data_IF_234402919267
#
_entry.id   IF_234402919267
#
_cell.length_a   1.000
_cell.length_b   1.000
_cell.length_c   1.000
_cell.angle_alpha   90.00
_cell.angle_beta   90.00
_cell.angle_gamma   90.00
#
_symmetry.space_group_name_H-M   'P 1'
#
loop_
_entity.id
_entity.type
_entity.pdbx_description
1 polymer ?
#
# COMPACT_ATOMS: atom_id res chain seq x y z
N UNK A 1 15.49 -49.35 43.32
CA UNK A 1 14.41 -49.87 42.96
C UNK A 1 13.48 -49.68 42.68
N UNK A 2 12.68 -49.66 41.20
CA UNK A 2 12.83 -50.85 40.14
C UNK A 2 12.68 -50.51 39.00
N UNK A 3 13.43 -50.60 38.40
CA UNK A 3 13.21 -50.61 36.86
C UNK A 3 11.99 -51.74 36.38
N UNK A 4 11.09 -50.89 35.23
CA UNK A 4 10.91 -52.01 34.47
C UNK A 4 10.46 -51.56 32.61
N UNK A 5 10.66 -51.96 31.88
CA UNK A 5 11.00 -51.35 30.32
C UNK A 5 9.65 -51.60 29.27
N UNK A 6 10.06 -50.48 28.47
CA UNK A 6 9.58 -51.04 26.89
C UNK A 6 8.37 -51.67 26.51
N UNK A 7 7.77 -51.22 25.40
CA UNK A 7 7.25 -51.93 23.78
C UNK A 7 7.50 -50.69 23.20
N UNK A 8 7.90 -51.40 21.91
CA UNK A 8 8.00 -50.69 20.59
C UNK A 8 6.99 -51.63 19.78
N UNK A 9 6.20 -50.91 19.20
CA UNK A 9 5.34 -51.41 18.19
C UNK A 9 5.50 -51.00 17.05
N UNK A 10 6.06 -51.53 15.95
CA UNK A 10 6.56 -50.82 14.17
C UNK A 10 4.81 -51.62 13.70
N UNK A 11 4.26 -50.70 13.10
CA UNK A 11 3.53 -50.99 11.63
C UNK A 11 4.10 -50.44 10.36
N UNK A 12 4.55 -50.84 9.54
CA UNK A 12 4.95 -50.45 8.04
C UNK A 12 3.40 -51.13 7.48
N UNK A 13 3.22 -50.66 6.55
CA UNK A 13 2.35 -51.18 5.54
C UNK A 13 3.14 -50.71 4.06
N UNK A 14 3.33 -51.55 3.46
CA UNK A 14 3.48 -51.52 2.28
C UNK A 14 2.32 -51.82 0.96
N UNK A 15 2.06 -50.44 0.54
CA UNK A 15 1.04 -50.51 -0.83
C UNK A 15 2.01 -50.91 -1.99
N UNK A 16 1.61 -52.10 -2.93
CA UNK A 16 1.97 -52.30 -4.15
C UNK A 16 1.07 -51.30 -5.46
N UNK A 17 2.55 -50.95 -6.60
CA UNK A 17 2.04 -50.83 -8.07
C UNK A 17 1.04 -51.74 -8.97
N UNK A 18 -0.31 -51.50 -9.05
CA UNK A 18 -0.88 -51.33 -10.51
C UNK A 18 -0.78 -50.23 -11.46
N UNK A 19 0.17 -50.38 -12.37
CA UNK A 19 -0.53 -49.82 -13.43
C UNK A 19 -1.18 -50.56 -14.51
N UNK A 20 -2.03 -49.83 -15.12
CA UNK A 20 -2.96 -49.75 -16.40
C UNK A 20 -2.77 -49.13 -17.38
N UNK A 21 -2.11 -49.36 -18.65
CA UNK A 21 -1.76 -48.78 -19.92
C UNK A 21 -3.16 -48.42 -20.96
N UNK A 22 -3.62 -47.90 -20.92
CA UNK A 22 -4.93 -47.51 -21.97
C UNK A 22 -4.33 -46.78 -23.40
N UNK A 23 -4.18 -47.49 -24.45
CA UNK A 23 -4.00 -47.42 -25.69
C UNK A 23 -5.09 -47.04 -26.33
N UNK A 24 -5.03 -45.05 -26.53
CA UNK A 24 -6.33 -44.59 -27.29
C UNK A 24 -5.80 -44.61 -28.83
N UNK A 25 -6.59 -45.46 -29.87
CA UNK A 25 -6.33 -44.98 -31.03
C UNK A 25 -7.25 -43.32 -31.56
N UNK A 26 -6.44 -43.03 -32.44
CA UNK A 26 -7.05 -41.74 -33.03
C UNK A 26 -7.61 -42.00 -34.15
N UNK A 27 -8.32 -41.81 -34.44
CA UNK A 27 -9.51 -41.97 -35.58
C UNK A 27 -8.84 -40.92 -36.85
N UNK A 28 -8.50 -41.62 -38.05
CA UNK A 28 -8.45 -41.19 -39.26
C UNK A 28 -9.11 -40.18 -40.27
N UNK A 29 -8.95 -39.31 -40.95
CA UNK A 29 -9.54 -38.30 -41.26
C UNK A 29 -9.71 -38.61 -42.98
N UNK A 30 -11.45 -38.35 -43.16
CA UNK A 30 -11.80 -38.52 -44.70
C UNK A 30 -11.86 -37.27 -44.99
N UNK A 31 -11.65 -37.62 -46.44
CA UNK A 31 -11.36 -36.67 -47.97
C UNK A 31 -12.17 -35.29 -48.19
N UNK A 32 -12.52 -34.49 -47.78
CA UNK A 32 -13.07 -33.24 -49.06
C UNK A 32 -14.20 -32.65 -48.53
N UNK A 33 -13.84 -31.21 -48.29
CA UNK A 33 -15.15 -30.22 -48.77
C UNK A 33 -14.06 -29.11 -48.75
N UNK A 34 -14.18 -28.12 -49.49
CA UNK A 34 -13.99 -26.81 -49.92
C UNK A 34 -14.40 -26.08 -49.18
N UNK A 35 -13.85 -24.90 -48.53
CA UNK A 35 -14.16 -23.99 -47.46
C UNK A 35 -14.79 -23.06 -48.84
N UNK A 36 -16.47 -22.55 -48.75
CA UNK A 36 -16.77 -21.10 -48.57
C UNK A 36 -16.01 -20.11 -48.64
N UNK A 37 -16.16 -18.90 -49.49
CA UNK A 37 -15.72 -17.96 -49.47
C UNK A 37 -16.24 -16.59 -48.59
N UNK A 38 -15.90 -16.23 -47.38
CA UNK A 38 -16.03 -15.85 -46.18
C UNK A 38 -15.87 -14.25 -46.45
N UNK A 39 -17.12 -13.73 -46.27
CA UNK A 39 -17.67 -12.02 -46.80
C UNK A 39 -17.05 -11.57 -45.22
N UNK A 40 -16.10 -10.55 -45.78
CA UNK A 40 -15.46 -9.82 -44.17
C UNK A 40 -16.63 -9.24 -43.84
N UNK A 41 -17.07 -9.32 -42.51
CA UNK A 41 -18.13 -8.46 -41.76
C UNK A 41 -17.16 -7.51 -40.95
N UNK A 42 -17.41 -6.08 -41.16
CA UNK A 42 -16.48 -5.13 -40.43
C UNK A 42 -16.33 -5.46 -38.83
N UNK A 43 -14.89 -5.58 -38.42
CA UNK A 43 -14.71 -5.60 -36.94
C UNK A 43 -15.47 -4.80 -36.31
N UNK A 44 -16.32 -5.02 -35.23
CA UNK A 44 -17.00 -4.22 -34.17
C UNK A 44 -15.84 -4.00 -33.35
N UNK A 45 -14.96 -2.73 -33.29
CA UNK A 45 -14.41 -2.31 -32.09
C UNK A 45 -14.29 -2.77 -31.25
N UNK A 46 -13.07 -2.97 -30.41
CA UNK A 46 -12.99 -4.04 -29.09
C UNK A 46 -13.25 -2.68 -28.14
N UNK A 47 -13.95 -2.72 -27.15
CA UNK A 47 -13.97 -1.84 -25.99
C UNK A 47 -12.58 -1.06 -25.23
N UNK A 48 -12.60 0.00 -25.84
CA UNK A 48 -11.08 0.93 -25.61
C UNK A 48 -10.37 0.18 -23.77
N UNK A 49 -9.41 -0.56 -24.05
CA UNK A 49 -8.73 -0.66 -22.90
C UNK A 49 -8.47 0.38 -21.84
N UNK A 50 -8.95 -0.14 -20.56
CA UNK A 50 -9.55 0.91 -19.48
C UNK A 50 -8.16 1.89 -18.83
N UNK A 51 -7.59 2.81 -19.32
CA UNK A 51 -6.37 3.62 -18.85
C UNK A 51 -5.69 3.00 -17.38
N UNK A 52 -4.60 2.00 -18.14
CA UNK A 52 -3.76 2.05 -17.36
C UNK A 52 -2.78 3.37 -17.75
N UNK A 53 -2.91 4.74 -16.19
CA UNK A 53 -2.28 5.47 -16.52
C UNK A 53 -0.61 5.35 -16.91
N UNK A 54 -0.06 5.34 -17.86
CA UNK A 54 1.40 5.22 -17.95
C UNK A 54 2.22 6.62 -17.34
N UNK A 55 3.29 6.28 -16.49
CA UNK A 55 4.02 6.83 -16.04
C UNK A 55 4.50 8.46 -16.89
N UNK A 56 4.78 9.49 -16.33
CA UNK A 56 5.02 10.75 -16.83
C UNK A 56 6.15 10.86 -17.09
N UNK A 57 6.55 10.96 -18.24
CA UNK A 57 7.99 11.23 -19.05
C UNK A 57 8.41 11.74 -17.96
N UNK A 58 7.94 13.14 -17.44
CA UNK A 58 8.59 14.23 -16.30
C UNK A 58 10.03 13.73 -15.75
N UNK A 59 10.66 14.11 -15.73
CA UNK A 59 11.98 14.01 -15.01
C UNK A 59 11.71 14.97 -13.22
N UNK A 60 11.03 15.66 -13.34
CA UNK A 60 10.95 16.26 -12.30
C UNK A 60 9.50 15.81 -11.44
N UNK A 61 8.49 14.62 -11.91
CA UNK A 61 7.86 14.20 -10.71
C UNK A 61 8.40 13.45 -10.04
N UNK A 62 7.54 13.34 -9.33
CA UNK A 62 7.76 12.44 -7.91
C UNK A 62 7.20 10.71 -7.86
N UNK A 63 7.86 9.59 -7.76
CA UNK A 63 7.50 8.59 -7.62
C UNK A 63 7.44 7.62 -6.36
N UNK A 64 6.81 7.45 -6.58
CA UNK A 64 7.11 6.51 -4.97
C UNK A 64 5.99 5.19 -4.78
N UNK A 65 6.39 4.02 -4.03
CA UNK A 65 5.95 3.34 -4.02
C UNK A 65 4.73 3.12 -2.42
N UNK A 66 3.25 2.34 -1.64
CA UNK A 66 3.00 2.63 -0.61
C UNK A 66 2.39 1.24 -0.13
N UNK A 67 3.05 0.92 1.01
CA UNK A 67 2.75 -0.39 1.47
C UNK A 67 2.66 -0.14 3.03
N UNK A 68 1.88 -1.26 3.90
CA UNK A 68 1.51 -1.04 5.12
C UNK A 68 1.18 -2.45 5.86
N UNK A 69 1.21 -2.72 6.79
CA UNK A 69 1.25 -3.73 7.65
C UNK A 69 1.78 -5.15 7.25
N UNK A 70 3.26 -4.68 6.35
CA UNK A 70 3.46 -5.68 5.60
C UNK A 70 5.21 -6.57 6.42
N UNK A 71 4.66 -6.92 7.96
CA UNK A 71 6.05 -6.98 8.23
C UNK A 71 5.55 -8.18 8.76
N UNK A 72 5.38 -9.14 8.40
CA UNK A 72 4.79 -10.75 8.44
C UNK A 72 6.18 -12.24 8.51
N UNK A 73 7.03 -11.68 7.16
CA UNK A 73 7.70 -12.74 7.04
C UNK A 73 7.12 -13.83 6.12
N UNK A 74 5.75 -14.08 6.31
CA UNK A 74 4.97 -14.75 5.80
C UNK A 74 4.67 -14.89 3.78
N UNK A 75 4.65 -15.46 3.07
CA UNK A 75 4.46 -16.20 1.69
C UNK A 75 3.60 -14.73 0.90
N UNK A 76 2.98 -14.12 1.71
CA UNK A 76 1.65 -12.79 1.37
C UNK A 76 2.82 -11.84 1.06
N UNK A 77 3.87 -11.71 2.23
CA UNK A 77 4.50 -10.35 1.94
C UNK A 77 5.91 -10.72 1.07
N UNK A 78 6.07 -12.02 0.82
CA UNK A 78 7.22 -12.37 -0.29
C UNK A 78 6.62 -11.84 -1.94
N UNK A 79 5.56 -12.14 -1.58
CA UNK A 79 4.12 -12.40 -3.05
C UNK A 79 3.96 -10.66 -3.81
N UNK A 80 4.17 -10.19 -2.73
CA UNK A 80 4.02 -8.50 -2.99
C UNK A 80 5.31 -7.74 -2.70
N UNK A 81 5.84 -8.06 -2.32
CA UNK A 81 7.30 -7.67 -2.53
C UNK A 81 7.86 -8.09 -4.30
N UNK A 82 7.89 -9.27 -4.27
CA UNK A 82 8.07 -9.71 -5.59
C UNK A 82 7.64 -8.60 -7.09
N UNK A 83 6.21 -8.50 -6.77
CA UNK A 83 5.26 -7.48 -7.40
C UNK A 83 5.58 -6.49 -7.74
N UNK A 84 6.12 -5.66 -5.88
CA UNK A 84 6.53 -4.40 -5.93
C UNK A 84 7.56 -4.42 -7.15
N UNK A 85 9.18 -4.90 -7.01
CA UNK A 85 10.06 -5.08 -7.41
C UNK A 85 9.76 -5.12 -8.83
N UNK A 86 8.85 -6.43 -9.40
CA UNK A 86 8.69 -6.33 -10.96
C UNK A 86 8.09 -4.69 -11.53
N UNK A 87 7.38 -4.29 -10.83
CA UNK A 87 6.21 -3.01 -11.07
C UNK A 87 7.42 -2.08 -11.51
N UNK A 88 9.22 -1.75 -11.07
CA UNK A 88 9.64 -0.91 -11.41
C UNK A 88 10.42 -0.74 -12.94
N UNK A 89 10.23 -1.84 -13.52
CA UNK A 89 10.11 -1.74 -14.97
C UNK A 89 9.41 -0.86 -15.92
N UNK A 90 8.30 -0.68 -15.14
CA UNK A 90 6.83 -0.22 -15.96
C UNK A 90 6.91 1.37 -15.05
N UNK A 91 7.21 1.40 -13.60
CA UNK A 91 6.89 2.40 -12.56
C UNK A 91 8.13 2.44 -11.97
N UNK A 92 9.28 3.01 -12.55
CA UNK A 92 10.30 3.14 -11.60
C UNK A 92 10.23 4.05 -10.36
N UNK A 93 9.78 4.13 -9.26
CA UNK A 93 9.58 4.49 -8.09
C UNK A 93 11.04 4.65 -7.99
N UNK A 94 10.71 5.97 -7.01
CA UNK A 94 12.45 6.68 -6.42
C UNK A 94 12.13 6.42 -4.65
N UNK A 95 11.07 5.69 -3.96
CA UNK A 95 11.02 5.24 -2.93
C UNK A 95 10.35 4.46 -2.09
N UNK A 96 9.92 4.30 -1.45
CA UNK A 96 8.75 3.30 -0.33
C UNK A 96 7.96 4.14 0.82
N UNK A 97 7.04 4.08 0.82
CA UNK A 97 6.24 4.70 2.18
C UNK A 97 6.13 3.55 2.50
N UNK A 98 6.27 3.41 4.29
CA UNK A 98 6.07 2.61 5.35
C UNK A 98 4.91 2.61 5.94
N UNK A 99 3.70 2.12 6.04
CA UNK A 99 2.77 2.54 7.01
C UNK A 99 2.29 2.19 8.25
N UNK A 100 3.42 2.03 8.79
CA UNK A 100 3.58 0.86 10.38
C UNK A 100 3.39 -0.23 10.10
N UNK A 101 3.44 -1.04 11.36
CA UNK A 101 3.08 -2.56 11.48
C UNK A 101 4.39 -3.04 10.81
N UNK A 102 5.67 -2.54 10.96
CA UNK A 102 6.83 -2.92 9.73
C UNK A 102 7.29 -4.04 10.07
N UNK A 103 7.18 -4.28 11.22
CA UNK A 103 7.48 -6.38 11.89
C UNK A 103 6.54 -6.73 13.21
N UNK A 104 6.00 -7.80 12.45
CA UNK A 104 5.22 -8.57 13.46
C UNK A 104 5.69 -9.01 14.71
N UNK A 105 5.30 -9.28 15.83
CA UNK A 105 5.90 -10.37 16.71
C UNK A 105 7.67 -9.66 16.96
N UNK A 106 8.36 -10.79 17.28
CA UNK A 106 9.50 -10.41 17.67
C UNK A 106 10.35 -9.58 17.15
N UNK A 107 11.40 -8.76 17.28
CA UNK A 107 12.70 -7.80 16.54
C UNK A 107 13.79 -8.15 16.84
N UNK A 108 13.98 -9.28 16.30
CA UNK A 108 15.50 -9.68 16.47
C UNK A 108 16.22 -9.36 15.56
N UNK A 109 17.39 -9.44 15.22
CA UNK A 109 18.06 -8.90 13.94
C UNK A 109 17.97 -10.04 12.77
N UNK A 110 17.41 -11.20 12.96
CA UNK A 110 16.97 -12.37 11.98
C UNK A 110 15.56 -12.11 11.58
N UNK A 111 14.65 -11.57 12.64
CA UNK A 111 13.35 -10.88 12.23
C UNK A 111 13.99 -9.91 11.27
N UNK A 112 14.45 -9.01 11.64
CA UNK A 112 14.16 -8.47 10.70
C UNK A 112 14.92 -8.65 9.26
N UNK A 113 16.02 -9.32 9.20
CA UNK A 113 15.90 -9.91 8.02
C UNK A 113 14.98 -10.78 7.34
N UNK A 114 14.43 -11.89 7.93
CA UNK A 114 12.88 -12.58 7.58
C UNK A 114 12.22 -11.63 6.55
N UNK A 115 11.92 -10.30 7.77
CA UNK A 115 10.45 -10.07 7.68
C UNK A 115 10.49 -8.53 6.64
N UNK A 116 11.43 -8.05 6.26
CA UNK A 116 11.80 -7.13 5.37
C UNK A 116 13.12 -6.76 4.60
N UNK A 117 14.44 -7.52 5.18
CA UNK A 117 15.62 -7.17 3.95
C UNK A 117 15.11 -8.43 3.07
N UNK A 118 14.74 -9.87 3.26
CA UNK A 118 14.55 -11.00 2.20
C UNK A 118 14.08 -10.62 1.25
N UNK A 119 12.17 -10.03 1.99
CA UNK A 119 10.86 -9.95 0.89
C UNK A 119 11.39 -8.71 0.03
N UNK A 120 12.06 -7.92 0.45
CA UNK A 120 12.46 -6.43 -0.41
C UNK A 120 13.75 -6.32 -0.69
N UNK A 121 14.79 -7.33 -0.90
CA UNK A 121 15.82 -7.10 -1.34
C UNK A 121 16.22 -6.97 -2.63
N UNK A 122 15.62 -6.94 -3.88
CA UNK A 122 15.91 -6.79 -5.57
C UNK A 122 15.28 -5.27 -5.24
N UNK A 123 14.36 -4.35 -4.26
CA UNK A 123 14.65 -3.08 -4.29
C UNK A 123 15.71 -3.00 -3.35
N UNK A 124 15.96 -3.17 -2.65
CA UNK A 124 17.29 -2.69 -1.77
C UNK A 124 18.82 -2.96 -2.03
N UNK A 125 18.30 -4.04 -3.16
CA UNK A 125 19.65 -3.95 -4.08
C UNK A 125 19.77 -2.41 -5.02
N UNK A 126 18.55 -1.75 -5.43
CA UNK A 126 18.94 -1.18 -6.34
C UNK A 126 18.87 0.52 -5.40
N UNK A 127 19.16 0.51 -4.27
CA UNK A 127 19.33 1.52 -3.21
C UNK A 127 18.08 2.46 -3.31
N UNK A 128 16.85 1.28 -3.08
CA UNK A 128 15.63 2.57 -3.14
C UNK A 128 15.77 2.72 -1.80
N UNK A 129 15.08 3.90 -1.13
CA UNK A 129 14.90 3.69 0.39
C UNK A 129 13.47 3.27 0.52
N UNK A 130 13.44 3.17 1.86
CA UNK A 130 12.18 3.00 2.90
C UNK A 130 12.08 4.08 3.70
N UNK A 131 10.68 4.69 3.98
CA UNK A 131 10.80 5.66 4.82
C UNK A 131 9.18 5.30 5.35
N UNK A 132 9.70 5.02 6.97
CA UNK A 132 8.66 3.83 7.76
C UNK A 132 7.53 5.39 9.04
N UNK A 133 6.94 4.74 9.28
CA UNK A 133 5.89 5.58 10.17
C UNK A 133 5.87 3.87 11.05
N UNK A 134 5.76 3.95 12.42
CA UNK A 134 5.69 3.28 13.13
C UNK A 134 3.89 2.88 13.67
N UNK A 135 3.45 1.67 13.59
CA UNK A 135 2.66 1.03 13.81
C UNK A 135 2.26 0.15 15.21
N UNK A 136 0.81 0.19 15.89
CA UNK A 136 1.01 -0.24 16.99
C UNK A 136 1.65 -1.96 17.53
N UNK A 137 2.25 -2.74 16.33
CA UNK A 137 2.48 -3.64 16.91
C UNK A 137 4.34 -3.59 16.72
N UNK A 138 4.96 -2.38 16.50
CA UNK A 138 6.22 -2.10 16.26
C UNK A 138 6.75 -1.71 17.85
N UNK A 139 8.08 -2.03 17.95
CA UNK A 139 8.90 -1.04 18.71
C UNK A 139 9.30 -0.01 18.29
N UNK A 140 9.26 1.06 19.22
CA UNK A 140 9.34 2.40 19.07
C UNK A 140 10.98 2.23 18.98
N UNK A 141 11.47 1.31 19.19
CA UNK A 141 13.42 1.08 18.44
C UNK A 141 13.72 1.15 17.21
N UNK A 142 12.79 0.49 16.43
CA UNK A 142 12.62 0.49 15.01
C UNK A 142 12.99 1.83 14.20
N UNK A 143 12.81 2.97 14.78
CA UNK A 143 13.09 4.23 14.17
C UNK A 143 15.05 4.46 14.27
N UNK A 144 15.67 3.83 15.26
CA UNK A 144 17.00 3.87 14.78
C UNK A 144 17.69 2.62 13.73
N UNK A 145 16.87 1.36 13.24
CA UNK A 145 16.98 0.98 12.50
C UNK A 145 17.42 1.45 10.96
N UNK A 146 18.44 1.36 10.88
CA UNK A 146 19.08 2.46 9.51
C UNK A 146 17.94 1.98 7.62
N UNK A 147 17.78 1.18 7.33
CA UNK A 147 17.37 1.07 6.39
C UNK A 147 15.68 1.88 6.31
N UNK A 148 14.93 2.11 8.00
CA UNK A 148 13.52 2.73 7.95
C UNK A 148 14.03 3.86 7.68
N UNK A 149 14.93 4.89 7.69
CA UNK A 149 15.34 6.24 7.77
C UNK A 149 14.42 7.24 8.53
N UNK A 150 14.29 6.85 9.79
CA UNK A 150 14.05 7.20 10.41
C UNK A 150 14.72 8.31 11.08
N UNK A 151 15.92 7.79 11.51
CA UNK A 151 17.09 8.66 11.75
C UNK A 151 17.31 8.56 13.31
N UNK A 152 16.48 8.32 13.94
CA UNK A 152 15.86 7.93 15.66
C UNK A 152 15.29 8.85 15.92
N UNK A 153 14.42 9.61 15.00
CA UNK A 153 13.01 9.85 15.39
C UNK A 153 11.14 9.44 15.02
N UNK A 154 10.58 9.69 16.10
CA UNK A 154 9.22 9.07 15.86
C UNK A 154 8.52 9.81 14.81
N UNK A 155 8.60 11.02 14.94
CA UNK A 155 8.09 11.44 13.65
C UNK A 155 9.12 12.48 12.83
N UNK A 156 9.42 12.27 11.63
CA UNK A 156 9.96 13.06 10.51
C UNK A 156 9.63 13.97 10.05
N UNK A 157 9.95 14.92 9.00
CA UNK A 157 9.77 15.27 7.53
C UNK A 157 10.70 15.42 6.56
N UNK A 158 10.50 14.88 5.40
CA UNK A 158 11.48 15.42 3.69
C UNK A 158 11.03 15.53 3.17
N UNK A 159 11.51 15.98 2.21
CA UNK A 159 10.81 16.91 0.36
C UNK A 159 11.52 15.91 -0.46
N UNK A 160 10.77 15.82 -1.58
CA UNK A 160 11.36 15.20 -2.73
C UNK A 160 10.24 16.07 -3.88
N UNK A 161 11.52 16.64 -4.83
CA UNK A 161 11.00 17.19 -5.51
C UNK A 161 9.79 18.35 -5.33
N UNK A 162 9.30 19.12 -4.28
CA UNK A 162 8.65 20.12 -4.39
C UNK A 162 7.07 19.48 -3.44
N UNK A 163 7.30 17.72 -3.15
CA UNK A 163 6.14 17.48 -2.29
C UNK A 163 7.01 17.24 -0.84
N UNK A 164 6.39 17.65 -0.14
CA UNK A 164 6.61 17.31 1.20
C UNK A 164 5.93 16.46 1.98
N UNK A 165 6.94 15.27 2.90
CA UNK A 165 5.96 13.86 3.10
C UNK A 165 6.65 14.38 5.10
N UNK A 166 5.12 13.84 5.73
CA UNK A 166 5.05 14.00 6.90
C UNK A 166 4.62 12.43 7.40
N UNK A 167 5.91 11.77 8.02
CA UNK A 167 6.00 10.67 8.64
C UNK A 167 5.15 11.17 10.22
N UNK A 168 4.42 10.44 10.54
CA UNK A 168 3.35 10.58 12.25
C UNK A 168 3.87 9.73 12.91
N UNK A 169 3.66 9.57 14.06
CA UNK A 169 3.72 8.35 15.17
C UNK A 169 2.59 8.45 16.08
N UNK A 170 1.37 7.76 15.32
CA UNK A 170 0.02 7.54 15.59
C UNK A 170 -0.50 7.08 16.63
N UNK A 171 0.59 6.24 17.14
CA UNK A 171 0.68 5.90 18.47
C UNK A 171 0.44 6.60 19.97
N UNK A 172 1.31 7.50 19.92
CA UNK A 172 1.28 8.75 20.78
C UNK A 172 1.28 10.13 20.30
N UNK A 173 0.32 10.68 19.86
CA UNK A 173 0.23 11.93 19.69
C UNK A 173 0.14 13.24 20.60
N UNK A 174 1.55 13.19 20.98
CA UNK A 174 1.60 13.58 22.68
C UNK A 174 1.79 15.26 22.07
N UNK A 175 1.92 16.51 23.17
CA UNK A 175 2.39 17.80 22.76
C UNK A 175 3.62 18.13 22.16
N UNK A 176 4.85 17.44 22.05
CA UNK A 176 5.67 17.57 21.35
C UNK A 176 5.68 17.33 19.94
N UNK A 177 5.52 16.24 19.64
CA UNK A 177 4.41 16.03 18.05
C UNK A 177 3.26 17.12 17.69
N UNK A 178 2.57 17.38 18.24
CA UNK A 178 1.64 18.40 18.05
C UNK A 178 2.17 19.70 17.23
N UNK A 179 3.04 20.25 18.26
CA UNK A 179 4.11 21.44 18.33
C UNK A 179 4.88 21.77 17.23
N UNK A 180 5.63 19.75 17.24
CA UNK A 180 6.53 19.97 16.01
C UNK A 180 5.99 20.08 14.35
N UNK A 181 4.55 19.65 14.59
CA UNK A 181 3.72 18.84 13.32
C UNK A 181 3.31 20.12 12.81
N UNK A 182 2.50 21.58 13.68
CA UNK A 182 2.18 22.71 13.97
C UNK A 182 3.24 23.84 12.86
N UNK A 183 4.56 24.06 13.28
CA UNK A 183 5.75 24.56 12.79
C UNK A 183 6.12 23.87 11.95
N UNK A 184 6.20 22.76 11.50
CA UNK A 184 7.04 21.93 10.37
C UNK A 184 5.53 22.39 8.97
N UNK A 185 4.34 22.24 9.38
CA UNK A 185 3.35 22.47 8.17
C UNK A 185 3.25 23.97 7.91
N UNK A 186 3.28 25.07 8.72
CA UNK A 186 3.30 26.36 8.71
C UNK A 186 4.91 26.89 8.13
N UNK A 187 5.78 25.88 8.41
CA UNK A 187 7.09 26.37 7.67
C UNK A 187 7.10 25.89 6.44
N UNK A 188 5.91 24.75 6.22
CA UNK A 188 6.55 24.31 4.81
C UNK A 188 5.28 25.06 3.29
N UNK A 189 6.35 25.46 2.72
CA UNK A 189 5.62 26.51 0.67
C UNK A 189 5.34 25.13 -0.09
N UNK A 190 5.43 23.76 0.62
CA UNK A 190 5.55 23.07 -0.56
C UNK A 190 3.96 23.00 -1.49
N UNK A 191 4.13 22.36 -2.39
CA UNK A 191 2.64 22.36 -2.84
C UNK A 191 2.17 21.63 -2.60
N UNK A 192 2.68 20.21 -2.62
CA UNK A 192 2.10 18.87 -1.70
C UNK A 192 2.10 18.43 -0.76
N UNK A 193 1.65 18.73 0.54
CA UNK A 193 1.76 18.09 1.95
C UNK A 193 1.16 16.90 1.93
N UNK A 194 1.75 15.91 2.34
CA UNK A 194 1.69 14.41 2.16
C UNK A 194 2.02 13.81 3.61
N UNK A 195 0.49 13.46 4.40
CA UNK A 195 1.24 12.99 6.00
C UNK A 195 0.60 11.27 6.09
N UNK A 196 1.45 10.82 6.30
CA UNK A 196 1.69 8.90 6.79
C UNK A 196 1.67 8.80 8.13
N UNK A 197 1.16 7.92 8.21
CA UNK A 197 1.19 7.09 9.48
C UNK A 197 -0.18 6.07 9.46
N UNK A 198 -0.11 5.32 10.65
CA UNK A 198 -0.27 4.08 10.96
C UNK A 198 -1.59 4.12 11.14
N UNK A 199 -2.38 4.48 12.18
CA UNK A 199 -3.68 4.74 12.72
C UNK A 199 -4.54 5.29 11.35
N UNK A 200 -5.96 5.03 10.68
CA UNK A 200 -6.80 5.68 9.92
C UNK A 200 -7.62 6.70 10.50
N UNK A 201 -7.71 7.74 9.83
CA UNK A 201 -8.37 9.05 11.04
C UNK A 201 -9.88 8.65 10.15
N UNK A 202 -10.12 7.77 8.99
CA UNK A 202 -11.47 7.78 8.51
C UNK A 202 -11.22 5.92 7.73
N UNK A 203 -12.22 5.45 8.10
CA UNK A 203 -12.12 3.58 8.00
C UNK A 203 -13.43 3.00 7.59
N UNK A 204 -14.18 2.51 7.04
CA UNK A 204 -15.05 1.97 7.02
C UNK A 204 -14.79 -0.02 7.61
N UNK A 205 -13.44 -0.12 8.13
CA UNK A 205 -13.42 -1.20 8.69
C UNK A 205 -14.40 -1.56 10.00
N UNK A 206 -15.04 -3.06 10.02
CA UNK A 206 -15.47 -2.82 11.01
C UNK A 206 -14.65 -3.69 12.48
N UNK A 207 -13.48 -3.74 11.97
CA UNK A 207 -12.96 -4.00 13.06
C UNK A 207 -12.30 -3.29 14.20
N UNK A 208 -11.60 -2.36 13.55
CA UNK A 208 -11.04 -1.19 14.43
C UNK A 208 -11.53 0.16 13.93
N UNK A 209 -11.60 0.50 12.57
CA UNK A 209 -12.90 1.48 11.96
C UNK A 209 -12.21 2.84 11.69
N UNK A 210 -12.33 3.94 12.38
CA UNK A 210 -11.84 5.47 12.56
C UNK A 210 -11.44 6.00 13.74
N UNK A 211 -10.27 6.38 14.21
CA UNK A 211 -9.21 6.46 14.87
C UNK A 211 -9.81 8.35 15.56
N UNK A 212 -11.16 8.07 15.92
CA UNK A 212 -11.87 9.64 16.12
C UNK A 212 -10.79 10.56 16.47
N UNK A 213 -10.29 10.33 18.24
CA UNK A 213 -9.57 11.18 19.32
C UNK A 213 -8.31 11.42 18.12
N UNK A 214 -7.48 10.85 18.00
CA UNK A 214 -6.62 11.31 16.46
C UNK A 214 -6.94 12.46 15.40
N UNK A 215 -7.88 11.92 15.29
CA UNK A 215 -8.67 12.84 14.01
C UNK A 215 -9.21 14.28 14.50
N UNK A 216 -9.73 14.54 15.71
CA UNK A 216 -9.79 15.46 15.94
C UNK A 216 -8.84 16.35 16.45
N UNK A 217 -7.43 15.95 16.88
CA UNK A 217 -6.47 16.65 16.80
C UNK A 217 -5.36 17.16 15.51
N UNK A 218 -5.50 16.27 14.72
CA UNK A 218 -4.46 16.32 13.40
C UNK A 218 -5.20 17.08 12.50
N UNK A 219 -6.72 16.87 12.09
CA UNK A 219 -6.87 17.09 10.92
C UNK A 219 -7.48 18.80 10.98
N UNK A 220 -7.78 19.40 12.22
CA UNK A 220 -7.72 20.80 11.87
C UNK A 220 -6.49 21.46 11.62
N UNK A 221 -5.19 20.65 12.07
CA UNK A 221 -3.96 21.10 11.36
C UNK A 221 -3.53 21.18 9.83
N UNK A 222 -4.02 19.52 9.65
CA UNK A 222 -3.91 19.21 8.26
C UNK A 222 -5.18 20.37 7.15
N UNK A 223 -6.04 20.77 7.78
CA UNK A 223 -7.25 21.77 7.05
C UNK A 223 -6.15 22.93 6.74
N UNK A 224 -5.87 23.48 8.28
CA UNK A 224 -5.26 24.96 8.42
C UNK A 224 -4.14 25.00 7.65
N UNK A 225 -3.60 24.35 7.33
CA UNK A 225 -2.14 24.57 6.56
C UNK A 225 -2.01 23.17 5.00
N UNK A 226 -3.32 22.45 4.64
CA UNK A 226 -3.52 22.25 3.66
C UNK A 226 -2.86 20.94 3.15
N UNK A 227 -2.68 20.18 3.96
CA UNK A 227 -2.32 18.88 3.58
C UNK A 227 -3.47 18.44 2.95
N UNK A 228 -2.84 17.78 1.18
CA UNK A 228 -3.69 17.60 0.16
C UNK A 228 -4.21 15.78 0.57
N UNK A 229 -2.84 15.04 1.31
CA UNK A 229 -3.27 13.54 1.01
C UNK A 229 -2.84 13.04 2.42
N UNK A 230 -3.36 12.02 3.02
CA UNK A 230 -3.09 11.38 3.95
C UNK A 230 -3.40 9.33 3.64
N UNK A 231 -1.49 8.77 4.04
CA UNK A 231 -1.81 7.15 4.08
C UNK A 231 -1.71 6.87 5.54
N UNK A 232 -2.92 5.90 5.67
CA UNK A 232 -2.74 5.17 6.16
C UNK A 232 -2.40 3.70 5.74
N UNK A 233 -2.05 3.01 7.22
CA UNK A 233 -2.42 1.28 7.53
C UNK A 233 -3.31 0.41 8.44
N UNK A 234 -3.20 -0.39 9.29
CA UNK A 234 -3.40 -0.98 10.30
C UNK A 234 -4.89 -1.55 10.23
N UNK A 235 -5.54 -1.15 9.13
CA UNK A 235 -6.74 -1.68 7.91
C UNK A 235 -6.51 -2.53 7.63
N UNK A 236 -6.16 -3.83 7.48
CA UNK A 236 -5.88 -5.24 6.56
C UNK A 236 -6.29 -5.19 5.54
N UNK A 237 -6.64 -4.40 4.50
CA UNK A 237 -7.43 -3.63 3.34
C UNK A 237 -6.62 -2.82 2.47
N UNK A 238 -7.00 -2.18 1.43
CA UNK A 238 -7.40 -1.08 0.72
C UNK A 238 -8.73 -0.66 1.24
N UNK A 239 -8.67 0.81 1.16
CA UNK A 239 -9.61 1.87 0.94
C UNK A 239 -9.52 2.99 0.42
N UNK A 240 -10.10 3.80 -0.82
CA UNK A 240 -10.25 5.19 -0.73
C UNK A 240 -11.07 5.86 0.04
N UNK A 241 -11.28 6.56 0.23
CA UNK A 241 -12.70 7.06 0.85
C UNK A 241 -12.76 8.64 -0.16
N UNK A 242 -14.25 9.35 -0.29
CA UNK A 242 -14.51 10.60 -0.94
C UNK A 242 -13.79 11.36 0.26
N UNK A 243 -13.20 12.51 -0.78
CA UNK A 243 -12.59 13.83 -0.19
C UNK A 243 -12.92 14.05 1.33
N UNK A 244 -12.85 14.72 2.45
CA UNK A 244 -13.10 15.02 3.42
C UNK A 244 -12.63 16.41 3.94
N UNK A 245 -13.41 17.54 3.77
CA UNK A 245 -12.48 18.64 4.10
C UNK A 245 -11.36 19.03 2.97
N UNK A 246 -11.49 18.92 1.72
CA UNK A 246 -10.21 18.91 0.78
C UNK A 246 -9.66 17.89 0.55
N UNK A 247 -9.40 16.51 2.03
CA UNK A 247 -8.52 16.17 2.35
C UNK A 247 -8.32 14.84 1.17
N UNK A 248 -7.80 13.71 1.10
CA UNK A 248 -7.81 12.46 0.62
C UNK A 248 -7.26 11.63 0.95
N UNK A 249 -7.84 10.72 1.53
CA UNK A 249 -7.64 10.14 2.80
C UNK A 249 -7.81 8.65 1.76
N UNK A 250 -6.20 8.13 2.34
CA UNK A 250 -6.04 6.17 1.97
C UNK A 250 -5.67 5.35 3.03
N UNK A 251 -6.21 4.30 3.00
CA UNK A 251 -5.43 3.23 3.72
C UNK A 251 -5.37 2.12 2.69
N UNK A 252 -4.05 1.66 3.06
CA UNK A 252 -3.44 1.04 2.10
C UNK A 252 -2.36 -0.21 3.48
N UNK A 253 -3.27 -0.93 4.27
CA UNK A 253 -2.97 -1.72 5.12
C UNK A 253 -2.85 -3.05 4.80
N UNK A 254 -2.88 -3.74 3.54
CA UNK A 254 -2.94 -5.09 2.96
C UNK A 254 -1.65 -5.31 2.23
N UNK A 255 -0.39 -5.13 2.55
CA UNK A 255 0.32 -5.63 1.89
C UNK A 255 0.84 -6.91 2.42
N UNK A 256 1.12 -7.60 3.28
CA UNK A 256 1.10 -8.48 4.14
C UNK A 256 0.10 -9.01 4.95
N UNK A 257 -0.52 -8.60 5.34
CA UNK A 257 -1.64 -8.60 6.58
C UNK A 257 -3.01 -8.83 5.55
N UNK A 258 -4.13 -9.41 5.48
CA UNK A 258 -5.78 -9.41 4.95
C UNK A 258 -6.67 -9.85 5.81
N UNK A 259 -7.72 -9.01 6.21
CA UNK A 259 -9.14 -9.40 6.41
C UNK A 259 -10.18 -9.46 5.67
N UNK A 260 -10.40 -10.45 4.85
CA UNK A 260 -11.51 -10.52 4.21
C UNK A 260 -12.84 -10.47 5.00
N UNK A 261 -13.57 -9.38 3.43
CA UNK A 261 -15.04 -9.05 4.15
C UNK A 261 -14.99 -8.26 5.09
N UNK A 262 -14.07 -7.54 6.06
CA UNK A 262 -13.82 -6.19 6.95
C UNK A 262 -14.65 -4.64 6.78
N UNK A 263 -14.14 -4.99 5.19
CA UNK A 263 -15.13 -3.56 4.95
C UNK A 263 -16.49 -3.48 4.88
N UNK A 264 -16.92 -2.35 5.75
CA UNK A 264 -18.72 -2.21 5.59
C UNK A 264 -18.83 -0.72 4.60
N UNK A 265 -18.61 -0.71 3.58
CA UNK A 265 -18.64 0.38 2.86
C UNK A 265 -20.11 0.98 2.98
N UNK A 266 -19.83 2.48 3.09
CA UNK A 266 -20.61 3.94 3.53
C UNK A 266 -20.71 4.54 2.93
N UNK A 267 -21.06 5.78 3.14
CA UNK A 267 -21.15 6.95 2.28
C UNK A 267 -19.84 7.75 2.34
N UNK A 268 -18.82 7.27 2.73
CA UNK A 268 -17.36 8.04 2.93
C UNK A 268 -17.02 7.29 2.20
N UNK A 269 -17.33 5.93 1.80
CA UNK A 269 -16.15 4.99 0.83
C UNK A 269 -16.44 5.10 -0.83
N UNK A 270 -15.26 5.30 -1.31
CA UNK A 270 -14.92 6.20 -2.61
C UNK A 270 -14.88 4.41 -3.16
N UNK A 271 -13.74 3.82 -2.44
CA UNK A 271 -13.25 2.52 -3.29
C UNK A 271 -13.14 1.55 -2.05
N UNK A 272 -13.44 0.19 -1.63
CA UNK A 272 -12.77 -0.55 -0.87
C UNK A 272 -12.31 -2.03 -1.66
N UNK A 273 -11.12 -2.62 -0.85
CA UNK A 273 -10.40 -3.96 -1.29
C UNK A 273 -10.12 -4.95 -0.34
N UNK A 274 -10.67 -5.96 -0.09
CA UNK A 274 -10.47 -6.71 0.98
C UNK A 274 -10.03 -8.27 0.35
N UNK A 275 -9.92 -8.91 -0.41
CA UNK A 275 -9.97 -9.64 -1.30
C UNK A 275 -8.58 -10.50 -1.75
N UNK A 276 -7.76 -9.65 -2.01
CA UNK A 276 -6.37 -10.00 -1.72
C UNK A 276 -5.47 -8.81 -1.36
N UNK A 277 -4.09 -9.67 -0.82
CA UNK A 277 -3.08 -8.32 -0.67
C UNK A 277 -2.87 -6.83 -1.93
N UNK A 278 -2.39 -6.26 -1.12
CA UNK A 278 -2.32 -4.78 -2.48
C UNK A 278 -0.71 -3.87 -2.04
N UNK A 279 -0.54 -3.24 -2.87
CA UNK A 279 -0.11 -2.44 -2.70
C UNK A 279 -0.02 -1.24 -3.79
N UNK A 280 -0.18 0.24 -3.20
CA UNK A 280 -0.07 1.36 -4.45
C UNK A 280 1.32 1.78 -4.81
N UNK A 281 1.60 2.58 -6.08
CA UNK A 281 1.89 2.94 -7.20
C UNK A 281 1.33 4.88 -7.07
N UNK A 282 2.53 5.68 -6.61
CA UNK A 282 1.92 6.71 -6.83
C UNK A 282 2.73 7.49 -7.89
N UNK A 283 2.79 8.65 -8.46
CA UNK A 283 3.37 9.75 -8.92
C UNK A 283 2.84 11.53 -9.04
N UNK A 284 3.07 12.06 -8.41
CA UNK A 284 3.20 13.94 -8.55
C UNK A 284 3.91 14.17 -9.69
N UNK A 285 3.14 14.55 -10.47
CA UNK A 285 3.38 15.68 -11.59
C UNK A 285 2.87 16.59 -11.52
N UNK A 286 3.66 17.97 -11.09
CA UNK A 286 2.97 19.17 -11.23
C UNK A 286 1.84 19.48 -9.83
N UNK A 287 0.64 19.33 -10.61
CA UNK A 287 -0.48 19.25 -9.93
C UNK A 287 -1.74 18.75 -10.10
N UNK A 288 -0.74 17.50 -10.22
CA UNK A 288 -1.42 16.08 -10.45
C UNK A 288 -0.79 14.99 -9.91
N UNK A 289 -1.57 14.88 -8.83
CA UNK A 289 -0.94 13.02 -8.00
C UNK A 289 -1.95 12.22 -8.69
N UNK A 290 -1.24 11.14 -9.39
CA UNK A 290 -1.93 10.09 -10.11
C UNK A 290 -1.95 8.66 -9.12
N UNK A 291 -2.24 7.70 -8.79
CA UNK A 291 -2.24 6.62 -8.38
C UNK A 291 -2.86 5.48 -8.67
N UNK A 292 -2.34 4.26 -8.67
CA UNK A 292 -2.74 3.07 -8.84
C UNK A 292 -2.77 1.87 -7.40
N UNK A 293 -3.22 1.03 -7.79
CA UNK A 293 -3.66 0.19 -6.78
C UNK A 293 -3.47 -1.26 -7.42
N UNK A 294 -2.46 -2.02 -7.04
CA UNK A 294 -2.16 -3.29 -7.24
C UNK A 294 -2.32 -4.37 -6.83
N UNK A 295 -3.12 -5.70 -7.04
CA UNK A 295 -3.27 -6.45 -6.16
C UNK A 295 -1.63 -7.52 -6.37
N UNK A 296 -1.57 -8.62 -5.11
CA UNK A 296 -0.19 -9.04 -5.42
C UNK A 296 -0.46 -10.16 -6.71
N UNK A 297 -1.57 -10.20 -7.28
CA UNK A 297 -1.70 -11.02 -8.73
C UNK A 297 -1.46 -9.87 -9.99
N UNK A 298 -1.05 -8.67 -9.90
CA UNK A 298 -0.90 -7.77 -10.65
C UNK A 298 -2.47 -6.79 -11.10
N UNK A 299 -3.46 -7.36 -10.52
CA UNK A 299 -4.74 -6.91 -10.85
C UNK A 299 -5.25 -5.27 -10.52
N UNK A 300 -5.23 -4.85 -11.22
CA UNK A 300 -5.67 -2.89 -11.27
C UNK A 300 -6.57 -2.80 -10.10
N UNK A 301 -7.02 -2.38 -9.09
CA UNK A 301 -7.66 -2.37 -8.23
C UNK A 301 -8.20 -1.18 -7.87
N UNK A 302 -7.46 -0.17 -8.04
CA UNK A 302 -8.13 1.52 -8.14
C UNK A 302 -7.31 2.13 -8.90
N UNK A 303 -7.63 3.34 -9.58
CA UNK A 303 -6.88 4.55 -10.08
C UNK A 303 -7.40 5.51 -10.17
N UNK A 304 -6.61 6.48 -9.89
CA UNK A 304 -7.02 8.01 -10.53
C UNK A 304 -6.45 9.04 -10.66
N UNK A 305 -7.06 10.09 -10.40
CA UNK A 305 -6.18 11.34 -10.51
C UNK A 305 -6.57 12.44 -9.57
N UNK A 306 -5.82 13.08 -8.54
CA UNK A 306 -6.02 14.04 -7.65
C UNK A 306 -5.41 15.63 -8.37
N UNK A 307 -6.04 16.39 -7.99
CA UNK A 307 -5.79 17.77 -8.18
C UNK A 307 -5.82 18.82 -6.97
N UNK A 308 -5.26 19.35 -5.98
CA UNK A 308 -4.76 20.30 -5.12
C UNK A 308 -5.81 20.91 -5.25
N UNK A 309 -6.77 21.26 -4.15
CA UNK A 309 -7.59 22.31 -4.42
C UNK A 309 -7.44 23.53 -4.36
N UNK A 310 -7.61 24.57 -5.91
CA UNK A 310 -7.52 25.35 -6.35
C UNK A 310 -7.62 26.26 -4.96
N UNK A 311 -6.66 27.01 -4.77
CA UNK A 311 -7.16 28.28 -3.78
C UNK A 311 -7.75 29.51 -4.18
N UNK A 312 -8.99 29.19 -3.91
CA UNK A 312 -10.20 30.32 -3.60
C UNK A 312 -9.45 31.59 -2.91
N UNK A 313 -8.93 32.07 -3.45
CA UNK A 313 -8.64 33.79 -2.97
C UNK A 313 -9.60 35.07 -3.04
N UNK A 314 -11.14 33.96 -2.22
CA UNK A 314 -11.90 34.76 -2.62
C UNK A 314 -12.77 34.83 -0.90
N UNK A 315 -11.72 34.95 0.17
CA UNK A 315 -12.17 35.16 1.67
C UNK A 315 -11.40 36.01 2.48
N UNK A 316 -11.17 37.33 1.78
CA UNK A 316 -10.70 38.75 2.62
C UNK A 316 -11.84 38.36 3.79
N UNK A 317 -11.82 38.48 4.77
CA UNK A 317 -12.87 39.38 5.74
C UNK A 317 -13.26 40.86 5.10
N UNK A 318 -14.03 41.10 4.88
CA UNK A 318 -14.40 42.73 4.53
C UNK A 318 -13.80 43.64 5.65
N UNK A 319 -12.96 44.39 5.37
CA UNK A 319 -12.76 45.34 6.63
C UNK A 319 -14.22 46.21 6.09
N UNK A 320 -14.51 46.42 7.58
CA UNK A 320 -15.61 47.75 8.16
C UNK A 320 -14.84 48.70 8.24
N UNK A 321 -14.80 49.34 7.33
CA UNK A 321 -14.45 51.06 7.89
C UNK A 321 -15.41 51.83 8.32
N UNK A 322 -15.07 52.84 9.07
CA UNK A 322 -15.79 53.64 10.05
C UNK A 322 -16.67 54.21 9.95
#
# INVERSE_FOLDING_TARGET
MSMHPLHLLSWARTWALAGAFALALAPVPAPGSQPAAATRRPAVGAPGASGETQPSRSKDSVRFAVIGDSGTGGQSQYDVGARLAGSLQAFPFEFVLMLGDNIYGSERPQDFALKFEKPYAEILARKIPFYASLGNHDDPNQRFYQPFNMNGKRFYSFTKKGARFFALDSNYMDKDQQDWLARELEGSHDRWKIAFFHHPLYSSGARHGSEVDLRDIVEPLFQKYRVGVVFAGHEHFYERLKPQHGIHYFTSGGAAKLRAGNIRPGPLTAKGFDSDYSYMLVEIDGEQMHFQTLSRRGQLVDSGTITPEAVNSSSQPGGAEP
#
